data_IF_049313932104
#
_entry.id   IF_049313932104
#
_cell.length_a   1.000
_cell.length_b   1.000
_cell.length_c   1.000
_cell.angle_alpha   90.00
_cell.angle_beta   90.00
_cell.angle_gamma   90.00
#
_symmetry.space_group_name_H-M   'P 1'
#
loop_
_entity.id
_entity.type
_entity.pdbx_description
1 polymer ?
#
# COMPACT_ATOMS: atom_id res chain seq x y z
N UNK A 1 2.61 -15.56 2.98
CA UNK A 1 2.41 -14.49 3.86
C UNK A 1 0.76 -13.61 3.49
N UNK A 2 -0.27 -13.55 4.35
CA UNK A 2 -1.78 -12.50 4.25
C UNK A 2 -1.50 -11.41 3.97
N UNK A 3 -2.10 -10.41 3.14
CA UNK A 3 -2.25 -9.44 2.85
C UNK A 3 -2.93 -8.96 4.62
N UNK A 4 -2.31 -8.26 5.06
CA UNK A 4 -3.03 -7.56 6.06
C UNK A 4 -3.63 -5.91 5.76
N UNK A 5 -4.92 -6.07 5.87
CA UNK A 5 -5.85 -5.08 6.49
C UNK A 5 -5.03 -3.82 7.00
N UNK A 6 -4.77 -2.28 6.79
CA UNK A 6 -4.91 -1.17 7.70
C UNK A 6 -3.26 -1.65 7.64
N UNK A 7 -2.38 -2.53 7.24
CA UNK A 7 -0.54 -1.93 7.43
C UNK A 7 -0.44 -1.01 6.45
N UNK A 8 -0.96 -0.61 5.26
CA UNK A 8 -0.72 0.22 4.14
C UNK A 8 0.71 0.15 3.34
N UNK A 9 0.85 -1.16 3.55
CA UNK A 9 2.52 -1.40 2.99
C UNK A 9 2.78 -1.73 1.61
N UNK A 10 1.70 -2.19 0.64
CA UNK A 10 1.26 -1.77 -0.59
C UNK A 10 1.16 -0.44 -1.39
N UNK A 11 0.86 0.66 -0.36
CA UNK A 11 0.79 1.90 -0.62
C UNK A 11 1.54 2.72 -0.73
N UNK A 12 2.59 2.10 0.33
CA UNK A 12 3.75 3.43 0.73
C UNK A 12 4.76 2.67 0.01
N UNK A 13 5.14 1.25 0.21
CA UNK A 13 6.93 0.92 -0.21
C UNK A 13 7.11 0.58 -1.48
N UNK A 14 6.34 0.30 -2.57
CA UNK A 14 6.24 -0.37 -4.16
C UNK A 14 6.44 1.14 -4.66
N UNK A 15 7.26 1.38 -6.07
CA UNK A 15 7.52 2.32 -7.01
C UNK A 15 6.77 1.55 -8.08
N UNK A 16 5.54 2.54 -8.19
CA UNK A 16 4.93 2.40 -9.37
C UNK A 16 4.99 3.44 -10.35
N UNK A 17 5.50 3.25 -11.34
CA UNK A 17 5.61 4.04 -12.89
C UNK A 17 4.43 4.40 -13.40
N UNK A 18 3.28 3.38 -13.29
CA UNK A 18 2.31 3.65 -13.64
C UNK A 18 1.50 5.03 -13.09
N UNK A 19 0.90 5.77 -14.08
CA UNK A 19 -0.41 6.28 -13.07
C UNK A 19 -1.64 5.60 -12.21
N UNK A 20 -1.35 6.23 -11.40
CA UNK A 20 -2.96 6.18 -9.81
C UNK A 20 -3.60 7.87 -9.89
N UNK A 21 -4.75 6.97 -9.73
CA UNK A 21 -5.85 8.05 -9.46
C UNK A 21 -5.39 9.68 -8.26
N UNK A 22 -5.34 10.46 -8.95
CA UNK A 22 -4.59 11.65 -8.05
C UNK A 22 -2.96 11.66 -7.87
N UNK A 23 -2.66 10.64 -8.89
CA UNK A 23 -0.97 10.54 -9.18
C UNK A 23 -0.42 10.41 -10.32
N UNK A 24 -0.61 11.15 -11.06
CA UNK A 24 -0.33 11.43 -12.86
C UNK A 24 0.92 10.54 -12.85
N UNK A 25 1.98 10.87 -12.61
CA UNK A 25 3.54 10.51 -12.32
C UNK A 25 3.55 9.31 -11.70
N UNK A 26 2.96 8.46 -11.11
CA UNK A 26 3.04 7.49 -10.54
C UNK A 26 3.44 7.52 -8.89
N UNK A 27 3.59 6.45 -8.31
CA UNK A 27 4.07 6.78 -6.88
C UNK A 27 5.73 6.02 -6.86
N UNK A 28 6.97 7.16 -6.07
CA UNK A 28 7.61 6.70 -5.75
C UNK A 28 7.61 5.73 -4.40
N UNK A 29 8.68 4.88 -4.44
CA UNK A 29 9.11 3.83 -3.62
C UNK A 29 9.30 4.96 -1.91
N UNK A 30 8.53 4.21 -1.10
CA UNK A 30 8.87 4.80 0.39
C UNK A 30 7.92 5.88 0.58
N UNK A 31 7.04 6.58 -0.60
CA UNK A 31 6.11 7.81 -0.46
C UNK A 31 4.87 7.16 -0.22
N UNK A 32 4.08 8.04 0.24
CA UNK A 32 2.54 7.45 0.91
C UNK A 32 1.85 7.73 -0.09
N UNK A 33 0.86 7.12 -0.70
CA UNK A 33 -0.14 7.04 -2.13
C UNK A 33 -1.07 7.98 -1.17
N UNK A 34 -1.98 8.84 -2.10
CA UNK A 34 -2.64 9.98 -1.86
C UNK A 34 -4.26 9.03 -1.50
N UNK A 35 -4.36 7.79 -2.15
CA UNK A 35 -5.52 7.28 -2.00
C UNK A 35 -5.36 6.49 -0.33
N UNK A 36 -4.32 6.30 -0.17
CA UNK A 36 -4.56 5.72 1.08
C UNK A 36 -5.03 7.15 2.34
N UNK A 37 -5.84 6.22 2.83
CA UNK A 37 -6.60 7.12 4.40
C UNK A 37 -5.89 7.32 5.71
N UNK A 38 -6.48 8.04 6.73
CA UNK A 38 -5.74 7.82 8.22
C UNK A 38 -5.60 6.36 8.66
N UNK A 39 -6.64 5.15 8.39
CA UNK A 39 -6.40 4.10 8.82
C UNK A 39 -5.90 3.12 8.18
N UNK A 40 -5.03 3.81 7.31
CA UNK A 40 -3.78 2.94 6.29
C UNK A 40 -4.12 2.04 5.61
N UNK A 41 -5.89 2.35 5.20
CA UNK A 41 -6.55 1.34 4.04
C UNK A 41 -6.44 2.43 2.75
N UNK A 42 -6.39 1.40 1.24
CA UNK A 42 -6.59 1.91 0.54
C UNK A 42 -7.94 2.14 0.14
N UNK A 43 -7.95 3.34 -0.20
CA UNK A 43 -9.38 3.50 -0.90
C UNK A 43 -10.32 2.82 -2.01
N UNK A 44 -9.08 2.68 -2.80
CA UNK A 44 -8.88 2.03 -3.97
C UNK A 44 -9.35 0.51 -4.07
N UNK A 45 -9.15 -0.17 -2.95
CA UNK A 45 -8.98 -1.47 -2.87
C UNK A 45 -10.28 -2.18 -3.46
N UNK A 46 -11.32 -2.38 -3.12
CA UNK A 46 -12.56 -2.75 -3.51
C UNK A 46 -12.95 -2.25 -4.94
N UNK A 47 -12.35 -0.87 -5.85
CA UNK A 47 -12.77 -0.31 -6.31
C UNK A 47 -12.79 -0.32 -7.81
N UNK A 48 -13.33 -0.48 -9.01
CA UNK A 48 -12.98 -0.63 -10.16
C UNK A 48 -11.84 0.05 -11.09
N UNK A 49 -11.35 1.43 -10.41
CA UNK A 49 -10.60 2.21 -10.72
C UNK A 49 -9.18 1.93 -10.17
N UNK A 50 -9.04 1.07 -9.26
CA UNK A 50 -7.84 0.20 -8.69
C UNK A 50 -7.17 0.04 -9.89
N UNK A 51 -5.64 0.23 -9.88
CA UNK A 51 -4.63 0.20 -10.80
C UNK A 51 -4.76 -1.25 -10.93
N UNK A 52 -4.34 -1.72 -12.32
CA UNK A 52 -3.61 -3.03 -12.34
C UNK A 52 -2.92 -3.29 -11.24
N UNK A 53 -1.59 -2.59 -11.37
CA UNK A 53 -0.32 -2.57 -10.73
C UNK A 53 -1.02 -2.95 -9.38
N UNK A 54 -1.68 -2.13 -9.19
CA UNK A 54 -2.16 -2.23 -7.38
C UNK A 54 -2.82 -3.72 -6.99
N UNK A 55 -3.63 -3.92 -7.55
CA UNK A 55 -4.76 -5.16 -8.10
C UNK A 55 -3.50 -6.45 -7.92
N UNK A 56 -2.44 -6.57 -8.87
CA UNK A 56 -1.62 -7.70 -9.40
C UNK A 56 -0.55 -7.84 -7.77
N UNK A 57 -0.51 -6.47 -7.06
CA UNK A 57 0.56 -6.19 -5.72
C UNK A 57 0.33 -7.29 -4.83
N UNK A 58 1.39 -8.97 -5.08
CA UNK A 58 1.34 -9.60 -3.90
C UNK A 58 2.04 -9.27 -2.88
N UNK A 59 1.87 -9.67 -1.43
CA UNK A 59 2.64 -8.96 -0.37
C UNK A 59 3.87 -10.04 -0.81
N UNK A 60 4.81 -8.77 -0.20
CA UNK A 60 6.34 -9.72 0.12
C UNK A 60 6.92 -9.17 1.19
N UNK A 61 7.91 -9.99 2.26
CA UNK A 61 8.11 -9.68 3.11
C UNK A 61 8.91 -8.36 3.63
N UNK A 62 9.90 -7.78 2.25
CA UNK A 62 10.92 -6.67 2.17
C UNK A 62 9.20 -5.50 1.97
N UNK A 63 8.22 -5.69 1.63
CA UNK A 63 7.43 -4.79 1.59
C UNK A 63 6.48 -4.79 2.86
N UNK A 64 6.18 -5.67 3.63
CA UNK A 64 5.47 -6.00 4.33
C UNK A 64 5.73 -5.95 6.03
N UNK A 65 7.41 -6.03 5.98
CA UNK A 65 7.76 -6.08 7.12
C UNK A 65 7.33 -7.32 7.82
N UNK A 66 8.70 -7.79 9.07
CA UNK A 66 8.26 -9.12 9.70
C UNK A 66 7.21 -9.24 10.08
N UNK A 67 6.67 -10.55 10.43
CA UNK A 67 5.11 -10.83 10.61
C UNK A 67 4.79 -10.40 12.39
N UNK A 68 6.00 -10.13 13.00
CA UNK A 68 5.36 -9.92 14.47
C UNK A 68 6.20 -8.70 15.13
N UNK A 69 6.03 -7.33 13.90
CA UNK A 69 5.88 -6.23 14.57
C UNK A 69 4.49 -5.89 14.70
N UNK A 70 3.92 -6.25 15.98
CA UNK A 70 2.84 -5.44 16.54
C UNK A 70 2.77 -3.86 16.33
N UNK A 71 1.53 -3.62 15.84
CA UNK A 71 1.37 -2.29 15.61
C UNK A 71 1.01 -1.65 16.53
N UNK A 72 1.67 -1.18 18.10
CA UNK A 72 1.67 -0.11 19.00
C UNK A 72 1.72 -0.94 20.24
N UNK A 73 2.58 -1.30 20.72
CA UNK A 73 3.03 -0.94 22.41
C UNK A 73 4.12 -0.74 22.79
N UNK A 74 5.14 0.34 22.37
CA UNK A 74 6.28 0.30 23.06
C UNK A 74 5.46 1.26 24.12
N UNK A 75 5.58 1.30 24.86
CA UNK A 75 5.91 1.78 26.64
C UNK A 75 6.93 1.08 27.08
#
# INVERSE_FOLDING_TARGET
MHCRAGCGACCIAPSISSPIPGMPQGKPAGVRCVQLDADNRCRLFDQPTRPAVCGGLKPSLEMCGAPDAEPGHAM
#
